data_IF_191131169618
#
_entry.id   IF_191131169618
#
_cell.length_a   1.000
_cell.length_b   1.000
_cell.length_c   1.000
_cell.angle_alpha   90.00
_cell.angle_beta   90.00
_cell.angle_gamma   90.00
#
_symmetry.space_group_name_H-M   'P 1'
#
loop_
_entity.id
_entity.type
_entity.pdbx_description
1 polymer ?
#
# COMPACT_ATOMS: atom_id res chain seq x y z
N UNK A 1 -38.20 -32.47 -5.81
CA UNK A 1 -36.97 -32.68 -7.06
C UNK A 1 -37.07 -31.23 -7.37
N UNK A 2 -36.07 -30.09 -6.80
CA UNK A 2 -34.60 -29.63 -6.50
C UNK A 2 -34.13 -28.95 -7.41
N UNK A 3 -33.63 -27.85 -6.76
CA UNK A 3 -33.44 -27.32 -5.32
C UNK A 3 -33.06 -26.10 -5.22
N UNK A 4 -32.60 -25.30 -4.24
CA UNK A 4 -31.89 -23.95 -3.78
C UNK A 4 -30.80 -23.42 -4.82
N UNK A 5 -30.80 -22.05 -4.93
CA UNK A 5 -30.18 -21.03 -4.29
C UNK A 5 -29.38 -20.28 -5.16
N UNK A 6 -29.18 -18.56 -4.55
CA UNK A 6 -29.53 -17.87 -3.76
C UNK A 6 -29.94 -16.98 -4.45
N UNK A 7 -30.14 -15.75 -3.40
CA UNK A 7 -30.81 -14.23 -3.21
C UNK A 7 -29.94 -13.55 -2.04
N UNK A 8 -28.95 -13.07 -1.74
CA UNK A 8 -28.44 -11.97 -1.12
C UNK A 8 -28.35 -10.57 -0.90
N UNK A 9 -29.59 -9.95 -0.52
CA UNK A 9 -29.44 -8.55 -0.46
C UNK A 9 -29.80 -8.28 1.11
N UNK A 10 -28.74 -8.43 2.24
CA UNK A 10 -29.39 -7.56 3.41
C UNK A 10 -28.99 -6.06 3.52
N UNK A 11 -30.18 -5.73 3.36
CA UNK A 11 -30.48 -4.06 3.87
C UNK A 11 -30.50 -4.07 5.26
N UNK A 12 -29.85 -2.55 5.42
CA UNK A 12 -29.43 -2.26 6.72
C UNK A 12 -30.04 -1.35 7.33
N UNK A 13 -30.12 -1.10 8.68
CA UNK A 13 -30.35 -0.11 9.76
C UNK A 13 -31.88 0.52 9.61
N UNK A 14 -32.32 0.78 10.81
CA UNK A 14 -32.15 1.57 11.88
C UNK A 14 -32.80 1.84 13.62
N UNK A 15 -32.82 1.63 14.62
CA UNK A 15 -33.36 1.76 15.57
C UNK A 15 -33.59 2.77 16.35
N UNK A 16 -34.60 3.16 16.57
CA UNK A 16 -34.99 4.67 17.32
C UNK A 16 -35.96 4.81 18.43
N UNK A 17 -36.04 5.27 19.98
CA UNK A 17 -37.04 6.11 20.89
C UNK A 17 -36.30 7.57 20.67
N UNK A 18 -37.45 8.24 21.24
CA UNK A 18 -37.39 9.83 21.37
C UNK A 18 -37.66 10.39 22.24
N UNK A 19 -36.69 11.36 22.76
CA UNK A 19 -37.45 12.26 23.03
C UNK A 19 -37.09 13.98 22.37
N UNK A 20 -37.73 15.36 22.16
CA UNK A 20 -37.61 15.97 21.31
C UNK A 20 -37.13 17.31 21.07
N UNK A 21 -36.55 18.32 20.42
CA UNK A 21 -37.29 18.80 19.21
C UNK A 21 -36.24 18.53 17.80
N UNK A 22 -36.14 19.84 16.85
CA UNK A 22 -36.38 20.07 15.68
C UNK A 22 -35.08 19.77 14.62
N UNK A 23 -35.55 19.83 13.60
CA UNK A 23 -34.84 19.94 11.67
C UNK A 23 -33.93 20.52 11.47
N UNK A 24 -32.68 19.97 10.76
CA UNK A 24 -32.43 20.33 9.39
C UNK A 24 -31.91 19.32 8.56
N UNK A 25 -32.04 19.54 7.22
CA UNK A 25 -31.56 18.37 6.47
C UNK A 25 -30.47 19.30 5.71
N UNK A 26 -29.57 18.42 5.31
CA UNK A 26 -29.62 17.81 3.58
C UNK A 26 -28.59 17.06 3.91
N UNK A 27 -27.75 16.05 2.33
CA UNK A 27 -27.89 15.06 1.85
C UNK A 27 -27.17 13.85 1.54
N UNK A 28 -28.48 13.16 1.49
CA UNK A 28 -27.46 11.71 0.87
C UNK A 28 -25.78 11.38 0.78
N UNK A 29 -25.44 10.18 1.26
CA UNK A 29 -24.28 9.61 1.08
C UNK A 29 -24.26 8.65 1.39
N UNK A 30 -23.12 7.99 0.80
CA UNK A 30 -22.55 6.41 0.52
C UNK A 30 -21.89 5.64 1.55
N UNK A 31 -22.39 3.92 1.61
CA UNK A 31 -22.23 3.00 2.98
C UNK A 31 -20.81 3.40 3.02
N UNK A 32 -20.29 4.01 4.53
CA UNK A 32 -19.38 4.23 5.61
C UNK A 32 -18.15 3.41 5.39
N UNK A 33 -16.90 3.94 5.57
CA UNK A 33 -16.18 3.24 5.60
C UNK A 33 -14.58 3.56 6.44
N UNK A 34 -14.27 2.54 6.96
CA UNK A 34 -12.45 2.73 7.88
C UNK A 34 -11.56 2.58 7.30
N UNK A 35 -10.68 2.76 7.34
CA UNK A 35 -9.12 2.85 6.74
C UNK A 35 -8.50 1.58 8.06
N UNK A 36 -8.04 0.42 7.54
CA UNK A 36 -7.80 -0.80 7.73
C UNK A 36 -6.53 -1.49 7.56
N UNK A 37 -5.19 -1.87 8.10
CA UNK A 37 -3.62 -1.98 7.84
C UNK A 37 -3.66 -3.15 6.45
N UNK A 38 -3.27 -2.50 5.68
CA UNK A 38 -3.03 -3.76 4.42
C UNK A 38 -1.96 -4.66 4.90
N UNK A 39 -2.29 -5.90 5.20
CA UNK A 39 -1.09 -6.88 4.94
C UNK A 39 -1.00 -7.65 3.80
N UNK A 40 -0.35 -6.86 2.98
CA UNK A 40 0.60 -7.29 1.92
C UNK A 40 1.93 -8.49 2.48
N UNK A 41 0.99 -9.69 2.91
CA UNK A 41 1.84 -11.12 3.12
C UNK A 41 1.90 -12.22 2.20
N UNK A 42 2.04 -11.35 1.00
CA UNK A 42 2.43 -12.06 -0.37
C UNK A 42 3.65 -13.14 0.31
N UNK A 43 4.07 -13.96 1.07
CA UNK A 43 4.69 -14.92 1.15
C UNK A 43 4.24 -16.27 0.73
N UNK A 44 4.65 -16.10 -0.63
CA UNK A 44 4.64 -17.08 -1.30
C UNK A 44 5.92 -18.41 -0.89
N UNK A 45 5.21 -19.35 0.25
CA UNK A 45 5.81 -20.44 0.60
C UNK A 45 6.20 -21.46 -0.93
N UNK A 46 6.92 -20.83 -1.53
CA UNK A 46 7.43 -22.01 -2.68
C UNK A 46 8.15 -23.05 -1.38
N UNK A 47 7.35 -24.33 -2.17
CA UNK A 47 7.75 -25.40 -1.92
C UNK A 47 8.82 -26.16 -2.59
N UNK A 48 10.37 -26.29 -2.12
CA UNK A 48 11.29 -26.59 -2.92
C UNK A 48 11.18 -28.52 -2.54
N UNK A 49 10.35 -28.92 -4.19
CA UNK A 49 10.63 -30.03 -4.26
C UNK A 49 11.94 -30.40 -4.94
N UNK A 50 12.86 -31.19 -3.96
CA UNK A 50 14.34 -31.61 -4.63
C UNK A 50 14.29 -32.35 -5.57
N UNK A 51 13.99 -32.14 -6.49
CA UNK A 51 14.94 -32.67 -7.94
C UNK A 51 15.91 -32.77 -7.99
N UNK A 52 16.78 -33.59 -8.09
CA UNK A 52 18.67 -33.63 -7.86
C UNK A 52 18.79 -33.33 -9.14
N UNK A 53 19.60 -32.97 -9.65
CA UNK A 53 20.39 -32.34 -10.86
C UNK A 53 21.86 -32.84 -10.34
N UNK A 54 22.57 -33.51 -10.78
CA UNK A 54 23.81 -33.76 -10.47
C UNK A 54 25.08 -33.06 -11.78
N UNK A 55 25.65 -32.12 -11.48
CA UNK A 55 26.96 -31.92 -11.81
C UNK A 55 27.60 -31.61 -11.11
N UNK A 56 29.29 -31.60 -11.29
CA UNK A 56 29.99 -32.37 -10.38
C UNK A 56 30.64 -31.05 -9.14
N UNK A 57 30.63 -31.59 -7.67
CA UNK A 57 31.10 -31.13 -7.12
C UNK A 57 33.12 -31.63 -7.35
N UNK A 58 33.62 -30.53 -7.68
CA UNK A 58 34.98 -30.32 -7.35
C UNK A 58 35.62 -29.58 -6.33
N UNK A 59 36.65 -30.19 -5.91
CA UNK A 59 36.86 -29.93 -4.36
C UNK A 59 37.49 -28.44 -4.10
N UNK A 60 37.90 -27.98 -3.39
CA UNK A 60 38.38 -26.01 -3.26
C UNK A 60 39.25 -26.04 -3.85
N UNK A 61 39.48 -25.02 -4.69
CA UNK A 61 40.35 -24.27 -5.21
C UNK A 61 41.73 -24.18 -4.53
N UNK A 62 42.48 -24.49 -4.44
CA UNK A 62 43.57 -24.21 -3.50
C UNK A 62 44.22 -22.95 -4.34
N UNK A 63 44.53 -22.25 -3.14
CA UNK A 63 45.13 -20.45 -3.82
C UNK A 63 46.50 -20.66 -4.01
N UNK A 64 46.63 -21.04 -5.54
CA UNK A 64 47.63 -20.92 -6.24
C UNK A 64 48.65 -19.60 -5.59
N UNK A 65 50.08 -20.09 -5.73
CA UNK A 65 51.47 -19.17 -5.83
C UNK A 65 50.95 -17.61 -6.93
N UNK A 66 50.52 -17.12 -6.10
CA UNK A 66 50.49 -15.94 -7.15
C UNK A 66 52.00 -15.48 -7.67
N UNK A 67 52.12 -15.72 -9.26
CA UNK A 67 53.26 -15.32 -9.70
C UNK A 67 53.30 -13.44 -9.55
N UNK A 68 54.37 -12.79 -9.36
CA UNK A 68 54.59 -11.33 -9.27
C UNK A 68 54.72 -10.83 -10.69
N UNK A 69 54.99 -11.63 -11.72
CA UNK A 69 54.98 -10.84 -13.06
C UNK A 69 54.23 -10.45 -14.24
N UNK A 70 52.85 -11.23 -13.78
CA UNK A 70 51.55 -11.31 -14.74
C UNK A 70 51.82 -9.35 -14.83
N UNK A 71 52.02 -9.14 -15.92
CA UNK A 71 51.48 -7.10 -16.04
C UNK A 71 50.76 -7.26 -17.00
N UNK A 72 49.18 -6.60 -15.89
CA UNK A 72 48.32 -6.54 -16.00
C UNK A 72 47.69 -5.92 -17.09
N UNK A 73 47.06 -6.40 -18.08
CA UNK A 73 46.55 -6.46 -19.40
C UNK A 73 45.97 -4.80 -19.31
N UNK A 74 45.82 -4.06 -20.64
CA UNK A 74 45.40 -2.80 -21.08
C UNK A 74 44.28 -3.03 -21.39
N UNK A 75 43.46 -2.21 -20.25
CA UNK A 75 42.29 -2.69 -20.82
C UNK A 75 41.84 -1.73 -21.58
N UNK A 76 40.81 -2.28 -22.94
CA UNK A 76 40.20 -1.93 -23.95
C UNK A 76 38.92 -0.86 -23.58
N UNK A 77 38.34 -1.26 -23.26
CA UNK A 77 36.73 -0.57 -22.53
C UNK A 77 35.98 -2.02 -21.19
N UNK A 78 34.93 -1.11 -21.12
CA UNK A 78 33.98 -1.87 -19.55
C UNK A 78 33.04 -2.04 -20.72
N UNK A 79 32.30 -3.87 -20.74
CA UNK A 79 31.08 -4.29 -21.47
C UNK A 79 30.28 -4.54 -20.52
N UNK A 80 30.26 -4.68 -18.57
CA UNK A 80 29.28 -4.71 -17.77
C UNK A 80 29.87 -4.48 -16.70
N UNK A 81 28.52 -4.48 -15.86
CA UNK A 81 28.49 -3.75 -14.64
C UNK A 81 28.26 -4.92 -13.70
N UNK A 82 28.36 -4.95 -12.27
CA UNK A 82 27.53 -5.42 -11.25
C UNK A 82 27.49 -4.96 -10.10
N UNK A 83 27.07 -4.72 -8.91
CA UNK A 83 26.97 -4.50 -7.61
C UNK A 83 27.78 -5.74 -6.84
N UNK A 84 28.59 -5.76 -6.17
CA UNK A 84 29.26 -6.37 -5.12
C UNK A 84 28.72 -7.27 -4.17
N UNK A 85 28.98 -8.39 -3.77
CA UNK A 85 27.86 -9.33 -2.90
C UNK A 85 28.12 -8.19 -1.25
N UNK A 86 26.89 -7.81 -0.97
CA UNK A 86 26.98 -7.03 0.80
C UNK A 86 26.94 -5.63 0.45
N UNK A 87 26.99 -5.30 -1.37
CA UNK A 87 26.68 -3.80 -1.58
C UNK A 87 27.93 -2.86 -0.98
N UNK A 88 29.38 -3.64 -1.55
CA UNK A 88 30.66 -2.66 -0.69
C UNK A 88 31.38 -2.29 -1.89
N UNK A 89 31.01 -2.36 -3.51
CA UNK A 89 31.64 -1.70 -4.25
C UNK A 89 30.61 -2.12 -5.60
N UNK A 90 31.45 -1.79 -6.70
CA UNK A 90 30.96 -2.22 -7.95
C UNK A 90 32.13 -3.17 -8.57
N UNK A 91 31.99 -4.11 -9.26
CA UNK A 91 32.61 -4.75 -10.41
C UNK A 91 32.35 -4.29 -11.71
N UNK A 92 33.17 -4.45 -12.62
CA UNK A 92 32.98 -4.34 -13.77
C UNK A 92 34.00 -5.55 -14.66
N UNK A 93 32.94 -5.51 -15.89
CA UNK A 93 33.48 -7.01 -16.95
C UNK A 93 34.39 -5.96 -17.97
N UNK A 94 35.77 -6.47 -17.66
CA UNK A 94 36.55 -5.50 -18.29
C UNK A 94 37.04 -6.83 -20.01
N UNK A 95 37.03 -5.71 -21.38
CA UNK A 95 37.66 -6.71 -22.14
C UNK A 95 38.87 -5.96 -22.09
N UNK A 96 39.97 -6.95 -22.16
CA UNK A 96 41.43 -6.18 -22.98
C UNK A 96 42.19 -6.41 -23.83
N UNK A 97 42.62 -5.90 -24.04
CA UNK A 97 43.65 -5.62 -25.72
C UNK A 97 44.37 -6.47 -26.38
N UNK A 98 44.68 -7.22 -25.16
CA UNK A 98 45.78 -8.55 -24.94
C UNK A 98 44.92 -10.04 -25.41
N UNK A 99 44.03 -10.12 -26.08
CA UNK A 99 43.45 -11.06 -26.09
C UNK A 99 42.75 -12.26 -24.97
N UNK A 100 43.18 -11.06 -24.01
CA UNK A 100 42.68 -11.80 -22.55
C UNK A 100 41.14 -12.55 -22.72
N UNK A 101 40.01 -13.20 -22.31
CA UNK A 101 38.88 -13.27 -22.17
C UNK A 101 38.46 -12.43 -21.13
N UNK A 102 37.15 -11.64 -21.28
CA UNK A 102 37.02 -10.95 -20.86
C UNK A 102 36.43 -11.44 -18.93
N UNK A 103 37.13 -10.33 -18.14
CA UNK A 103 36.81 -10.75 -16.49
C UNK A 103 36.50 -9.68 -15.61
N UNK A 104 35.61 -10.44 -14.69
CA UNK A 104 35.16 -9.17 -13.60
C UNK A 104 36.46 -8.57 -12.70
N UNK A 105 36.25 -7.44 -12.68
CA UNK A 105 37.63 -6.77 -12.01
C UNK A 105 37.00 -5.76 -10.98
N UNK A 106 37.20 -5.54 -9.71
CA UNK A 106 36.71 -4.40 -8.60
C UNK A 106 36.74 -3.24 -9.48
N UNK A 107 36.19 -2.26 -8.40
CA UNK A 107 35.94 -1.03 -9.23
C UNK A 107 37.97 -0.02 -8.74
N UNK A 108 38.17 -0.65 -7.92
CA UNK A 108 39.44 -0.35 -6.86
C UNK A 108 40.66 -0.75 -7.68
N UNK A 109 40.98 -1.49 -8.74
CA UNK A 109 41.94 -2.44 -9.48
C UNK A 109 41.58 -1.78 -10.51
N UNK A 110 40.53 -0.50 -11.39
CA UNK A 110 40.51 0.21 -12.80
C UNK A 110 40.87 1.43 -12.20
N UNK A 111 41.39 2.11 -13.41
CA UNK A 111 41.65 3.01 -13.34
C UNK A 111 40.44 4.05 -13.32
N UNK A 112 40.24 5.56 -12.54
CA UNK A 112 39.06 6.32 -12.01
C UNK A 112 38.42 6.72 -13.60
N UNK A 113 39.33 7.04 -14.51
CA UNK A 113 38.52 7.88 -15.40
C UNK A 113 38.23 6.79 -16.74
N UNK A 114 38.63 5.51 -16.91
CA UNK A 114 37.85 4.12 -17.14
C UNK A 114 36.67 4.15 -16.47
N UNK A 115 36.69 3.68 -15.44
CA UNK A 115 35.37 3.48 -14.75
C UNK A 115 34.31 4.81 -14.95
N UNK A 116 35.23 5.93 -14.72
CA UNK A 116 34.17 7.10 -14.85
C UNK A 116 33.46 7.45 -16.40
N UNK A 117 34.37 7.49 -17.42
CA UNK A 117 33.95 7.01 -18.65
C UNK A 117 32.29 6.27 -19.07
N UNK A 118 32.67 5.24 -18.49
CA UNK A 118 31.36 4.16 -18.45
C UNK A 118 29.89 4.71 -17.92
N UNK A 119 30.19 5.11 -16.57
CA UNK A 119 29.44 5.31 -15.54
C UNK A 119 28.60 6.78 -15.73
N UNK A 120 29.68 7.98 -15.97
CA UNK A 120 28.95 9.52 -16.15
C UNK A 120 27.94 9.16 -17.10
N UNK A 121 28.03 8.79 -18.42
CA UNK A 121 26.12 9.25 -19.05
C UNK A 121 25.16 8.12 -18.01
N UNK A 122 25.22 7.11 -17.78
CA UNK A 122 24.50 6.77 -16.58
C UNK A 122 23.98 7.77 -15.36
N UNK A 123 24.90 8.49 -14.68
CA UNK A 123 24.72 8.96 -13.53
C UNK A 123 24.15 10.34 -14.51
N UNK A 124 24.44 10.92 -15.25
CA UNK A 124 23.92 12.23 -15.99
C UNK A 124 22.68 12.27 -16.55
N UNK A 125 22.54 10.44 -17.01
CA UNK A 125 20.53 10.53 -17.19
C UNK A 125 19.58 10.48 -15.89
N UNK A 126 20.21 9.89 -14.95
CA UNK A 126 19.26 9.33 -13.75
C UNK A 126 18.90 10.87 -12.47
N UNK A 127 20.29 11.65 -13.04
CA UNK A 127 20.08 13.04 -12.56
C UNK A 127 19.72 14.10 -12.99
N UNK A 128 19.32 13.89 -14.76
CA UNK A 128 18.71 15.01 -15.42
C UNK A 128 17.80 13.91 -15.77
N UNK A 129 16.66 13.36 -15.34
CA UNK A 129 15.96 12.57 -15.77
C UNK A 129 15.30 12.14 -16.82
N UNK A 130 16.33 11.68 -17.69
CA UNK A 130 16.35 11.51 -19.45
C UNK A 130 16.24 10.43 -19.34
N UNK A 131 14.75 9.54 -19.89
CA UNK A 131 14.48 8.81 -20.35
C UNK A 131 14.84 7.98 -21.66
N UNK A 132 15.35 8.94 -22.65
CA UNK A 132 15.89 9.03 -23.92
C UNK A 132 17.48 7.86 -23.47
N UNK A 133 18.36 8.97 -22.59
CA UNK A 133 19.53 7.96 -22.82
C UNK A 133 19.76 7.41 -21.65
N UNK A 134 18.55 7.28 -20.25
CA UNK A 134 18.55 5.74 -19.84
C UNK A 134 18.46 4.48 -20.79
N UNK A 135 17.26 4.85 -21.60
CA UNK A 135 16.89 3.72 -22.06
C UNK A 135 18.14 3.21 -23.55
N UNK A 136 19.00 4.38 -23.95
CA UNK A 136 19.75 3.99 -24.97
C UNK A 136 21.03 3.04 -24.52
N UNK A 137 21.14 3.32 -22.99
CA UNK A 137 22.10 2.87 -21.68
C UNK A 137 21.50 1.61 -21.58
N UNK A 138 20.33 1.19 -21.46
CA UNK A 138 19.62 -0.05 -21.37
C UNK A 138 19.62 -1.43 -22.01
N UNK A 139 19.61 -0.43 -23.14
CA UNK A 139 18.96 -0.88 -24.95
C UNK A 139 20.75 -1.78 -25.61
N UNK A 140 21.42 -0.88 -25.05
CA UNK A 140 23.10 -1.47 -25.10
C UNK A 140 23.51 -2.81 -24.94
N UNK A 141 24.67 -2.98 -25.43
CA UNK A 141 25.15 -4.08 -25.90
C UNK A 141 26.57 -4.53 -24.71
N UNK A 142 26.19 -4.20 -23.87
CA UNK A 142 26.76 -4.29 -22.18
C UNK A 142 26.36 -4.71 -21.08
N UNK A 143 26.73 -5.25 -20.69
CA UNK A 143 25.86 -6.40 -19.40
C UNK A 143 25.74 -5.16 -18.22
N UNK A 144 25.15 -4.32 -18.48
CA UNK A 144 24.82 -3.24 -17.63
C UNK A 144 23.84 -3.41 -16.31
N UNK A 145 24.40 -3.38 -15.03
CA UNK A 145 23.57 -3.19 -13.89
C UNK A 145 22.54 -2.42 -13.67
N UNK A 146 21.37 -2.39 -13.97
CA UNK A 146 20.35 -1.03 -13.64
C UNK A 146 20.22 -1.05 -11.94
N UNK A 147 20.62 -1.44 -11.02
CA UNK A 147 20.75 -1.58 -9.79
C UNK A 147 22.53 -1.06 -9.29
N UNK A 148 22.83 -0.54 -10.05
CA UNK A 148 24.35 -0.10 -10.01
C UNK A 148 24.21 1.14 -9.15
N UNK A 149 24.86 1.27 -8.17
CA UNK A 149 25.39 2.49 -7.12
C UNK A 149 26.34 3.33 -7.66
N UNK A 150 26.12 4.35 -6.71
CA UNK A 150 26.95 5.41 -6.67
C UNK A 150 27.71 5.36 -5.10
N UNK A 151 29.15 6.58 -4.80
CA UNK A 151 29.23 6.45 -3.77
C UNK A 151 28.84 6.03 -2.31
N UNK A 152 27.25 6.73 -2.44
CA UNK A 152 26.58 6.67 -1.48
C UNK A 152 26.12 5.31 -1.53
N UNK A 153 25.89 4.93 -1.87
CA UNK A 153 24.91 3.50 -2.00
C UNK A 153 24.00 3.46 -3.02
N UNK A 154 23.68 4.56 -4.00
CA UNK A 154 22.40 4.97 -4.26
C UNK A 154 21.97 4.11 -5.62
N UNK A 155 21.00 3.89 -6.02
CA UNK A 155 20.46 3.16 -7.52
C UNK A 155 20.00 4.42 -8.14
N UNK A 156 20.31 4.29 -9.84
CA UNK A 156 19.28 5.36 -10.55
C UNK A 156 17.96 5.61 -10.10
N UNK A 157 17.20 4.49 -9.55
CA UNK A 157 15.75 5.09 -9.07
C UNK A 157 15.27 5.54 -8.29
N UNK A 158 16.47 5.73 -7.17
CA UNK A 158 16.35 7.11 -5.88
C UNK A 158 16.32 8.08 -6.59
N UNK A 159 17.14 8.35 -7.45
CA UNK A 159 17.18 9.41 -7.99
C UNK A 159 16.03 9.64 -8.96
N UNK A 160 16.04 9.14 -9.83
CA UNK A 160 14.65 9.81 -10.28
C UNK A 160 12.89 9.96 -9.90
N UNK A 161 13.26 9.10 -8.53
CA UNK A 161 11.43 9.26 -7.89
C UNK A 161 12.10 10.37 -7.19
N UNK A 162 13.46 10.46 -6.46
CA UNK A 162 13.56 12.00 -5.68
C UNK A 162 13.14 13.42 -6.72
N UNK A 163 13.55 13.32 -8.09
CA UNK A 163 13.05 14.01 -9.21
C UNK A 163 11.90 14.37 -9.40
N UNK A 164 11.04 13.26 -9.96
CA UNK A 164 9.78 13.15 -9.79
C UNK A 164 9.07 12.43 -11.15
N UNK A 165 9.91 11.98 -12.03
CA UNK A 165 10.23 11.37 -13.24
C UNK A 165 9.42 9.98 -13.80
N UNK A 166 7.87 10.16 -13.32
CA UNK A 166 7.28 8.77 -13.71
C UNK A 166 7.67 7.97 -14.72
N UNK A 167 8.66 8.31 -16.10
CA UNK A 167 8.60 7.64 -17.38
C UNK A 167 10.05 6.91 -17.37
N UNK A 168 10.84 7.71 -15.91
CA UNK A 168 12.03 7.08 -15.55
C UNK A 168 12.22 5.87 -14.94
N UNK A 169 11.20 6.12 -13.68
CA UNK A 169 10.91 5.01 -12.76
C UNK A 169 10.24 3.83 -13.40
N UNK A 170 9.31 4.37 -14.82
CA UNK A 170 8.68 2.74 -15.28
C UNK A 170 9.78 2.33 -15.69
N UNK A 171 10.67 2.52 -16.57
CA UNK A 171 11.16 1.94 -17.66
C UNK A 171 12.48 1.23 -16.50
N UNK A 172 12.93 1.60 -15.49
CA UNK A 172 13.74 0.99 -14.54
C UNK A 172 13.28 -0.07 -14.18
N UNK A 173 12.67 0.31 -13.79
CA UNK A 173 11.40 -0.95 -13.04
C UNK A 173 11.47 -1.72 -14.26
N UNK A 174 10.54 -1.57 -15.45
CA UNK A 174 10.83 -2.66 -16.60
C UNK A 174 12.25 -3.48 -16.65
N UNK A 175 13.03 -2.42 -16.62
CA UNK A 175 14.24 -2.99 -17.12
C UNK A 175 14.94 -3.81 -15.63
N UNK A 176 14.04 -4.44 -14.98
CA UNK A 176 13.89 -5.45 -13.62
C UNK A 176 14.85 -4.72 -12.38
N UNK A 177 14.93 -3.27 -12.42
CA UNK A 177 15.66 -2.56 -10.71
C UNK A 177 14.50 -2.81 -9.68
N UNK A 178 15.30 -2.77 -8.57
CA UNK A 178 14.90 -3.11 -7.00
C UNK A 178 13.78 -1.66 -6.53
N UNK A 179 12.31 -2.07 -6.81
CA UNK A 179 11.82 -0.92 -5.92
C UNK A 179 12.05 -0.65 -4.82
N UNK A 180 12.15 -2.08 -3.87
CA UNK A 180 12.61 -2.04 -2.91
C UNK A 180 14.26 -1.49 -2.26
N UNK A 181 15.01 -1.28 -3.16
CA UNK A 181 16.38 -1.39 -2.84
C UNK A 181 16.60 0.05 -1.90
N UNK A 182 17.43 -0.31 -0.83
CA UNK A 182 17.60 0.95 0.59
C UNK A 182 19.12 0.99 0.29
N UNK A 183 19.45 2.67 0.60
CA UNK A 183 20.64 3.28 -0.03
C UNK A 183 21.56 2.80 1.63
N UNK A 184 22.57 2.69 1.22
CA UNK A 184 23.90 2.48 2.12
C UNK A 184 24.15 3.59 3.49
N UNK A 185 23.73 4.75 2.57
CA UNK A 185 23.49 5.95 3.73
C UNK A 185 22.82 6.50 4.87
N UNK A 186 21.17 5.95 4.90
CA UNK A 186 20.15 6.09 5.36
C UNK A 186 19.32 5.13 5.45
N UNK A 187 19.14 4.08 4.07
CA UNK A 187 18.04 3.02 4.61
C UNK A 187 17.33 3.18 3.76
N UNK A 188 17.03 4.79 2.72
CA UNK A 188 16.20 5.05 1.91
C UNK A 188 16.07 4.25 0.78
N UNK A 189 14.33 4.23 0.63
CA UNK A 189 14.04 3.34 -0.83
C UNK A 189 13.46 4.41 -1.66
N UNK A 190 13.12 4.11 -2.78
CA UNK A 190 12.59 4.87 -3.88
C UNK A 190 11.27 5.49 -3.46
N UNK A 191 10.13 4.71 -2.51
CA UNK A 191 9.54 5.70 -1.93
C UNK A 191 9.54 6.34 -0.85
N UNK A 192 10.89 6.51 -0.36
CA UNK A 192 11.13 7.42 0.94
C UNK A 192 11.18 8.74 -0.02
N UNK A 193 12.48 8.68 -1.53
CA UNK A 193 12.60 9.69 -1.80
C UNK A 193 11.57 10.47 -3.10
N UNK A 194 9.97 9.56 -3.08
CA UNK A 194 9.26 10.08 -3.61
C UNK A 194 8.27 10.95 -2.49
N UNK A 195 8.73 10.55 -1.17
CA UNK A 195 7.84 10.99 0.14
C UNK A 195 8.74 12.07 0.46
N UNK A 196 9.84 12.09 0.24
CA UNK A 196 10.89 13.62 0.89
C UNK A 196 11.01 14.22 -0.13
N UNK A 197 10.73 14.47 -0.86
CA UNK A 197 10.79 14.76 -2.64
C UNK A 197 9.33 15.59 -2.94
N UNK A 198 8.58 14.76 -2.38
CA UNK A 198 6.70 15.63 -2.57
C UNK A 198 6.29 14.93 -3.95
N UNK A 199 6.79 14.05 -4.40
CA UNK A 199 6.19 13.13 -5.54
C UNK A 199 5.17 12.45 -5.80
N UNK A 200 3.98 13.00 -5.42
CA UNK A 200 2.78 11.75 -5.46
C UNK A 200 2.34 11.23 -6.27
N UNK A 201 2.92 11.60 -7.55
CA UNK A 201 2.40 10.73 -9.21
C UNK A 201 3.27 9.69 -9.25
N UNK A 202 4.89 9.84 -8.82
CA UNK A 202 5.86 8.81 -8.36
C UNK A 202 5.60 7.99 -7.47
N UNK A 203 5.01 8.51 -6.41
CA UNK A 203 4.67 7.42 -4.64
C UNK A 203 3.77 6.62 -5.51
N UNK A 204 2.99 6.74 -6.14
CA UNK A 204 1.62 6.01 -6.72
C UNK A 204 2.16 5.31 -7.38
N UNK A 205 2.88 5.25 -8.91
CA UNK A 205 3.54 4.40 -9.69
C UNK A 205 4.25 3.54 -8.80
N UNK A 206 5.09 3.79 -7.86
CA UNK A 206 5.90 3.11 -7.01
C UNK A 206 5.06 1.68 -6.51
N UNK A 207 4.37 2.42 -5.78
CA UNK A 207 3.03 1.09 -5.31
C UNK A 207 2.27 0.44 -6.26
N UNK A 208 1.75 0.79 -7.10
CA UNK A 208 1.56 0.20 -8.53
C UNK A 208 2.65 -0.59 -9.24
N UNK A 209 4.01 -0.52 -8.71
CA UNK A 209 4.87 -1.72 -9.06
C UNK A 209 5.22 -2.42 -8.00
N UNK A 210 4.92 -2.63 -6.80
CA UNK A 210 4.75 -3.65 -5.76
C UNK A 210 5.83 -2.64 -5.11
N UNK A 211 6.57 -1.61 -4.54
CA UNK A 211 7.56 -0.64 -3.76
C UNK A 211 6.17 -1.48 -2.58
N UNK A 212 7.27 -1.66 -1.38
CA UNK A 212 6.77 -2.12 -0.13
C UNK A 212 6.63 -0.50 0.87
N UNK A 213 5.63 -0.12 0.99
CA UNK A 213 5.03 1.13 2.03
C UNK A 213 5.49 1.15 3.38
N UNK A 214 5.73 -0.34 3.84
CA UNK A 214 6.06 -0.47 5.62
C UNK A 214 8.06 -0.94 5.70
N UNK A 215 8.51 -0.64 4.29
CA UNK A 215 9.74 -0.47 5.01
C UNK A 215 10.89 0.75 5.51
N UNK A 216 11.27 0.44 6.48
CA UNK A 216 12.08 1.94 7.72
C UNK A 216 13.38 1.58 7.61
N UNK A 217 13.36 3.10 6.89
CA UNK A 217 14.82 3.83 6.91
C UNK A 217 15.80 3.27 8.19
N UNK A 218 17.07 4.01 8.19
CA UNK A 218 17.73 3.58 9.59
C UNK A 218 17.58 4.69 10.66
N UNK A 219 16.59 5.22 11.14
CA UNK A 219 15.81 5.95 11.95
C UNK A 219 14.36 5.42 12.34
N UNK A 220 14.04 4.13 11.71
CA UNK A 220 12.70 3.22 12.47
C UNK A 220 11.28 4.39 11.44
N UNK A 221 11.82 5.37 9.90
CA UNK A 221 10.66 5.57 9.83
C UNK A 221 10.24 5.47 8.42
N UNK A 222 9.54 4.70 8.56
CA UNK A 222 8.45 4.47 7.09
C UNK A 222 8.29 5.76 6.07
N UNK A 223 8.09 5.53 4.53
CA UNK A 223 7.37 6.35 3.68
C UNK A 223 6.33 7.54 4.33
N UNK A 224 5.46 6.98 4.69
CA UNK A 224 4.66 7.20 5.40
C UNK A 224 4.61 8.69 6.59
N UNK A 225 5.09 7.80 8.01
CA UNK A 225 5.68 8.56 8.59
C UNK A 225 6.89 9.90 8.10
N UNK A 226 7.60 9.36 7.25
CA UNK A 226 8.48 10.69 6.77
C UNK A 226 7.75 11.74 6.11
N UNK A 227 6.78 11.33 5.01
CA UNK A 227 5.77 12.41 5.14
C UNK A 227 5.17 12.91 6.01
N UNK A 228 4.69 12.54 6.73
CA UNK A 228 4.08 13.12 8.34
C UNK A 228 4.18 14.00 8.72
N UNK A 229 5.91 13.41 8.98
CA UNK A 229 6.98 14.40 9.53
C UNK A 229 7.24 15.95 8.98
N UNK A 230 7.19 15.74 7.68
CA UNK A 230 7.81 16.58 6.90
C UNK A 230 6.48 17.52 6.87
N UNK A 231 5.32 17.20 6.25
CA UNK A 231 4.04 17.91 6.89
C UNK A 231 3.74 18.54 7.87
N UNK A 232 4.33 17.99 8.65
CA UNK A 232 4.25 18.98 10.07
C UNK A 232 5.19 19.73 10.27
N UNK A 233 6.50 19.89 10.16
CA UNK A 233 7.14 20.48 10.34
C UNK A 233 7.04 21.71 8.78
N UNK A 234 6.52 21.50 7.77
CA UNK A 234 5.99 22.64 6.76
C UNK A 234 5.44 23.94 7.14
N UNK A 235 6.03 25.05 7.20
CA UNK A 235 5.01 26.54 7.82
C UNK A 235 3.38 26.55 7.08
N UNK A 236 2.80 26.95 7.90
CA UNK A 236 1.48 27.00 7.70
C UNK A 236 0.99 28.58 6.77
N UNK A 237 1.59 29.78 6.99
CA UNK A 237 1.28 31.05 6.59
C UNK A 237 2.23 31.25 5.43
N UNK A 238 2.93 30.76 4.71
CA UNK A 238 3.24 30.77 3.02
C UNK A 238 2.68 30.39 2.04
N UNK A 239 2.47 31.11 1.14
CA UNK A 239 1.51 30.35 -0.09
C UNK A 239 2.47 29.29 -1.03
N UNK A 240 3.60 29.39 -0.96
CA UNK A 240 4.72 28.64 -1.89
C UNK A 240 4.69 27.17 -0.53
N UNK A 241 4.28 27.40 0.19
CA UNK A 241 4.58 26.41 1.19
C UNK A 241 3.02 25.43 1.96
N UNK A 242 2.08 26.48 0.90
CA UNK A 242 0.57 25.95 0.64
C UNK A 242 0.81 24.60 0.01
N UNK A 243 1.35 25.14 -1.74
CA UNK A 243 1.42 24.16 -2.39
C UNK A 243 2.25 22.93 -2.33
N UNK A 244 3.45 22.89 -1.34
CA UNK A 244 4.13 21.99 -0.88
C UNK A 244 3.46 20.81 0.13
N UNK A 245 2.64 21.43 0.96
CA UNK A 245 1.62 20.97 2.15
C UNK A 245 0.57 19.69 1.24
N UNK A 246 -0.33 21.04 0.09
CA UNK A 246 -1.11 19.73 -0.59
C UNK A 246 -0.01 18.56 -1.53
N UNK A 247 1.00 19.32 -1.94
CA UNK A 247 1.99 17.56 -2.31
C UNK A 247 1.54 16.74 -1.40
N UNK A 248 2.22 17.12 0.19
CA UNK A 248 2.77 16.21 1.03
C UNK A 248 1.23 15.79 1.28
N UNK A 249 0.54 16.04 1.59
CA UNK A 249 -0.90 15.53 1.50
C UNK A 249 -1.59 14.60 1.00
N UNK A 250 -1.47 14.97 -0.65
CA UNK A 250 -1.40 13.82 -1.49
C UNK A 250 -0.80 12.62 -1.26
N UNK A 251 0.75 12.83 -0.88
CA UNK A 251 1.44 11.49 -1.06
C UNK A 251 0.81 10.87 0.47
N UNK A 252 0.66 11.71 1.75
CA UNK A 252 0.22 10.65 2.53
C UNK A 252 -1.10 9.96 2.36
N UNK A 253 -1.92 10.74 1.30
CA UNK A 253 -3.17 9.92 0.99
C UNK A 253 -3.54 8.52 0.36
N UNK A 254 -2.11 8.84 -0.96
CA UNK A 254 -1.72 7.57 -1.88
C UNK A 254 -1.29 6.63 -0.57
N UNK A 255 -0.25 6.91 0.13
CA UNK A 255 0.46 6.12 1.33
C UNK A 255 -0.56 5.29 2.12
N UNK A 256 -1.91 6.37 2.39
CA UNK A 256 -2.52 5.72 3.32
C UNK A 256 -3.95 4.70 2.56
N UNK A 257 -3.56 5.06 1.25
CA UNK A 257 -4.92 4.30 0.29
C UNK A 257 -3.91 2.78 0.25
N UNK A 258 -2.31 2.85 0.14
CA UNK A 258 -1.60 1.50 0.02
C UNK A 258 -1.75 0.78 0.98
N UNK A 259 -1.23 1.38 2.22
CA UNK A 259 -1.15 0.98 3.52
C UNK A 259 -2.59 0.43 4.54
N UNK A 260 -3.35 1.29 3.69
CA UNK A 260 -4.89 0.80 4.44
C UNK A 260 -6.03 0.78 3.89
N UNK A 261 -6.93 -0.28 3.73
CA UNK A 261 -8.07 -0.66 3.35
C UNK A 261 -9.06 -0.31 3.99
N UNK A 262 -10.22 -0.68 2.90
CA UNK A 262 -11.56 -0.51 4.33
C UNK A 262 -12.44 -1.51 4.11
N UNK A 263 -12.78 -1.75 5.43
CA UNK A 263 -13.54 -3.15 5.98
C UNK A 263 -14.67 -2.68 6.61
N UNK A 264 -15.75 -3.90 6.65
CA UNK A 264 -16.79 -3.83 7.21
C UNK A 264 -17.07 -4.48 8.55
N UNK A 265 -17.72 -3.65 9.54
CA UNK A 265 -17.93 -4.08 10.93
C UNK A 265 -19.07 -5.05 11.14
N UNK A 266 -18.57 -5.90 12.09
CA UNK A 266 -20.15 -6.50 12.03
C UNK A 266 -20.77 -6.03 13.21
N UNK A 267 -19.96 -5.88 14.79
CA UNK A 267 -20.45 -4.85 15.60
C UNK A 267 -19.43 -4.34 16.35
N UNK A 268 -19.91 -3.18 17.62
CA UNK A 268 -18.89 -2.99 18.46
C UNK A 268 -20.09 -3.63 19.92
N UNK A 269 -18.74 -4.23 20.20
CA UNK A 269 -18.68 -5.15 21.34
C UNK A 269 -18.65 -4.07 23.00
N UNK A 270 -17.38 -3.26 23.02
CA UNK A 270 -17.29 -2.73 24.36
C UNK A 270 -16.71 -1.14 24.17
N UNK A 271 -16.75 -0.01 25.08
CA UNK A 271 -16.52 1.04 24.86
C UNK A 271 -15.25 1.59 26.35
N UNK A 272 -14.11 2.02 25.99
CA UNK A 272 -12.99 2.53 26.81
C UNK A 272 -12.70 3.67 26.72
N UNK A 273 -12.21 4.47 27.32
CA UNK A 273 -11.44 5.83 27.29
C UNK A 273 -12.43 6.92 27.40
N UNK A 274 -11.95 8.20 27.69
CA UNK A 274 -12.79 9.58 27.57
C UNK A 274 -12.12 10.69 27.21
N UNK A 275 -13.15 11.63 26.01
CA UNK A 275 -13.01 12.79 25.48
C UNK A 275 -12.32 12.33 23.92
N UNK A 276 -11.43 12.84 23.70
CA UNK A 276 -10.77 12.40 22.36
C UNK A 276 -10.25 11.28 22.20
N UNK A 277 -9.80 10.43 23.10
CA UNK A 277 -9.30 9.00 23.56
C UNK A 277 -10.21 8.02 23.64
N UNK A 278 -11.54 8.12 23.17
CA UNK A 278 -12.59 6.57 23.57
C UNK A 278 -12.02 6.20 22.29
N UNK A 279 -12.27 4.55 22.48
CA UNK A 279 -11.62 3.75 21.59
C UNK A 279 -13.12 2.68 21.86
N UNK A 280 -13.58 2.07 20.93
CA UNK A 280 -14.25 0.99 21.26
C UNK A 280 -13.40 -0.86 20.36
N UNK A 281 -14.19 -1.38 21.23
CA UNK A 281 -13.97 -3.14 20.82
C UNK A 281 -14.59 -3.27 19.16
N UNK A 282 -14.28 -3.57 18.45
CA UNK A 282 -15.15 -3.74 16.79
C UNK A 282 -14.04 -5.54 16.74
N UNK A 283 -15.75 -6.13 16.52
CA UNK A 283 -15.85 -7.13 15.78
C UNK A 283 -16.22 -6.73 14.53
N UNK A 284 -15.16 -7.71 13.90
CA UNK A 284 -15.11 -7.72 11.96
C UNK A 284 -16.01 -8.92 11.38
N UNK A 285 -16.66 -8.51 10.22
CA UNK A 285 -16.94 -9.85 9.71
C UNK A 285 -16.71 -10.67 8.90
N UNK A 286 -15.64 -10.44 8.65
CA UNK A 286 -14.29 -10.94 8.19
C UNK A 286 -13.78 -12.13 8.93
N UNK A 287 -14.52 -12.15 9.89
CA UNK A 287 -14.03 -12.83 11.38
C UNK A 287 -12.91 -12.34 11.97
N UNK A 288 -11.56 -11.99 11.21
CA UNK A 288 -10.72 -11.24 11.95
C UNK A 288 -10.76 -11.09 13.87
N UNK A 289 -9.55 -11.00 14.04
CA UNK A 289 -10.10 -10.94 16.05
C UNK A 289 -10.22 -9.82 16.05
N UNK A 290 -10.79 -9.61 17.11
CA UNK A 290 -11.49 -8.42 17.61
C UNK A 290 -10.14 -6.91 18.28
N UNK A 291 -10.39 -6.00 17.42
CA UNK A 291 -9.39 -4.66 17.99
C UNK A 291 -10.19 -3.79 18.64
N UNK A 292 -8.76 -2.96 19.18
CA UNK A 292 -9.94 -1.93 20.05
C UNK A 292 -9.19 -0.53 18.95
N UNK A 293 -10.47 -0.02 18.72
CA UNK A 293 -10.14 0.74 17.66
C UNK A 293 -10.73 2.45 17.97
N UNK A 294 -9.99 3.54 17.59
CA UNK A 294 -10.63 5.40 17.87
C UNK A 294 -11.40 5.47 17.40
N UNK A 295 -11.77 5.98 18.17
CA UNK A 295 -13.44 6.36 17.68
C UNK A 295 -13.70 6.94 15.77
N UNK A 296 -12.70 7.71 16.22
CA UNK A 296 -12.70 9.04 14.75
C UNK A 296 -12.20 7.92 13.18
N UNK A 297 -12.07 6.91 13.80
CA UNK A 297 -11.52 5.83 12.78
C UNK A 297 -12.74 5.19 11.89
N UNK A 298 -13.82 5.49 13.09
CA UNK A 298 -14.98 4.34 12.95
C UNK A 298 -16.50 5.39 12.57
N UNK A 299 -17.04 4.68 11.31
CA UNK A 299 -18.30 5.63 10.76
C UNK A 299 -19.22 6.10 12.73
N UNK A 300 -19.40 7.61 12.00
CA UNK A 300 -20.30 8.45 13.22
C UNK A 300 -21.59 7.57 13.55
N UNK A 301 -22.06 6.48 12.53
CA UNK A 301 -23.74 6.03 12.50
C UNK A 301 -23.01 5.06 13.72
N UNK A 302 -22.39 4.23 13.22
CA UNK A 302 -22.01 2.76 13.93
C UNK A 302 -21.77 3.10 15.52
N UNK A 303 -20.90 4.51 15.65
CA UNK A 303 -20.84 4.72 17.29
C UNK A 303 -22.12 5.70 17.55
N UNK A 304 -22.28 5.90 17.21
CA UNK A 304 -23.79 6.16 17.49
C UNK A 304 -24.80 5.09 17.58
N UNK A 305 -25.11 4.41 16.88
CA UNK A 305 -25.83 2.97 17.02
C UNK A 305 -25.62 2.29 18.23
N UNK A 306 -24.07 2.16 18.97
CA UNK A 306 -23.99 1.90 20.00
C UNK A 306 -24.00 2.97 21.23
N UNK A 307 -23.92 3.69 21.14
CA UNK A 307 -24.04 4.86 22.24
C UNK A 307 -25.02 5.03 22.64
N UNK A 308 -26.73 4.17 21.66
CA UNK A 308 -27.93 4.73 21.65
C UNK A 308 -28.38 3.09 22.47
N UNK A 309 -27.58 2.34 22.40
CA UNK A 309 -27.91 1.32 22.97
C UNK A 309 -28.75 0.01 22.03
N UNK A 310 -28.33 0.41 20.78
CA UNK A 310 -29.33 -0.13 19.63
C UNK A 310 -28.64 -1.62 19.20
N UNK A 311 -29.09 -2.98 19.27
CA UNK A 311 -28.45 -3.65 19.08
C UNK A 311 -28.99 -4.45 17.54
N UNK A 312 -27.99 -4.87 16.46
CA UNK A 312 -28.11 -5.12 15.20
C UNK A 312 -28.63 -6.66 15.31
N UNK A 313 -30.17 -6.30 15.18
CA UNK A 313 -30.93 -8.16 14.79
C UNK A 313 -31.67 -8.22 13.25
N UNK A 314 -31.13 -9.34 12.97
CA UNK A 314 -31.90 -9.14 11.96
C UNK A 314 -33.34 -9.77 11.71
N UNK A 315 -34.26 -8.75 10.94
CA UNK A 315 -35.41 -8.77 10.60
C UNK A 315 -35.81 -10.04 9.44
N UNK A 316 -36.66 -10.43 10.13
CA UNK A 316 -37.38 -11.78 9.14
C UNK A 316 -38.45 -11.22 8.08
N UNK A 317 -39.43 -10.81 8.58
CA UNK A 317 -40.58 -10.19 8.14
C UNK A 317 -41.59 -8.94 9.37
N UNK A 318 -42.51 -8.47 8.66
CA UNK A 318 -43.40 -7.09 8.84
C UNK A 318 -44.97 -8.24 9.07
N UNK A 319 -44.91 -8.11 10.21
CA UNK A 319 -46.12 -9.09 10.82
C UNK A 319 -47.93 -8.03 10.86
N UNK A 320 -47.93 -6.72 11.58
CA UNK A 320 -48.89 -6.05 11.62
C UNK A 320 -48.16 -4.52 11.15
N UNK A 321 -49.15 -3.88 10.90
CA UNK A 321 -48.87 -1.97 10.90
C UNK A 321 -50.26 -1.58 11.72
N UNK A 322 -49.47 -0.17 11.99
CA UNK A 322 -50.50 0.99 12.95
C UNK A 322 -50.22 2.03 12.82
N UNK A 323 -51.01 3.09 12.99
CA UNK A 323 -50.50 4.24 12.99
C UNK A 323 -49.87 4.84 14.56
N UNK A 324 -48.33 5.26 14.32
CA UNK A 324 -47.70 5.64 15.78
C UNK A 324 -48.35 7.00 16.21
N UNK A 325 -47.82 6.64 17.83
CA UNK A 325 -48.99 8.43 18.10
C UNK A 325 -48.02 9.64 17.61
N UNK A 326 -47.09 9.81 16.97
CA UNK A 326 -46.18 11.04 16.38
C UNK A 326 -47.33 10.95 14.75
N UNK A 327 -48.30 10.08 14.20
CA UNK A 327 -48.65 10.05 12.99
C UNK A 327 -47.83 9.32 11.49
N UNK A 328 -47.01 8.80 11.76
CA UNK A 328 -46.05 8.26 11.23
C UNK A 328 -46.28 6.35 11.25
N UNK A 329 -46.07 5.74 10.15
CA UNK A 329 -46.68 4.35 10.47
C UNK A 329 -45.50 3.49 11.02
N UNK A 330 -45.75 2.68 11.60
CA UNK A 330 -45.27 1.68 12.94
C UNK A 330 -45.50 0.62 12.57
N UNK A 331 -44.59 -0.33 12.29
CA UNK A 331 -44.63 -2.23 11.94
C UNK A 331 -44.00 -2.76 13.37
N UNK A 332 -44.84 -4.16 12.93
CA UNK A 332 -44.43 -4.94 14.07
C UNK A 332 -43.54 -5.94 13.79
N UNK A 333 -42.56 -6.08 13.72
CA UNK A 333 -41.02 -6.45 13.43
C UNK A 333 -40.63 -8.35 14.06
N UNK A 334 -40.90 -8.55 12.94
CA UNK A 334 -40.34 -10.61 13.83
C UNK A 334 -38.84 -10.46 13.45
N UNK A 335 -38.35 -10.99 14.35
CA UNK A 335 -36.44 -10.78 14.07
C UNK A 335 -36.25 -12.19 13.76
N UNK A 336 -35.30 -12.72 13.59
CA UNK A 336 -34.43 -13.56 13.00
C UNK A 336 -33.63 -14.16 15.04
N UNK A 337 -33.22 -13.03 15.45
CA UNK A 337 -31.90 -13.20 16.33
C UNK A 337 -32.91 -12.58 17.74
N UNK A 338 -34.27 -12.11 18.15
CA UNK A 338 -35.08 -12.02 18.84
C UNK A 338 -35.80 -12.66 19.55
N UNK A 339 -36.94 -13.39 20.24
CA UNK A 339 -37.58 -14.27 20.40
C UNK A 339 -39.30 -13.03 20.03
N UNK A 340 -39.22 -12.15 20.97
CA UNK A 340 -40.38 -11.40 20.81
C UNK A 340 -40.07 -10.35 19.52
N UNK A 341 -41.81 -10.15 18.63
CA UNK A 341 -41.37 -9.15 17.48
C UNK A 341 -41.90 -7.75 18.10
N UNK A 342 -41.06 -6.58 17.72
CA UNK A 342 -41.43 -4.96 18.55
C UNK A 342 -41.64 -4.46 17.05
N UNK A 343 -42.27 -3.59 18.10
CA UNK A 343 -43.12 -1.99 17.04
C UNK A 343 -42.33 -1.28 16.98
N UNK A 344 -41.33 -1.16 15.26
CA UNK A 344 -40.53 -0.04 14.59
C UNK A 344 -41.34 0.98 13.85
N UNK A 345 -40.83 2.01 13.95
CA UNK A 345 -41.44 3.35 12.60
C UNK A 345 -40.72 2.86 11.53
N UNK A 346 -41.42 2.89 10.91
CA UNK A 346 -40.95 2.94 8.98
C UNK A 346 -39.63 3.65 8.91
N UNK A 347 -39.03 4.54 9.44
CA UNK A 347 -37.78 4.66 9.20
C UNK A 347 -36.99 3.35 9.19
N UNK A 348 -36.80 2.47 10.38
CA UNK A 348 -36.49 1.53 11.06
C UNK A 348 -36.98 0.05 10.50
N UNK A 349 -37.83 0.15 9.31
CA UNK A 349 -38.01 -1.56 8.75
C UNK A 349 -37.19 -1.02 7.38
N UNK A 350 -36.84 -2.55 6.99
CA UNK A 350 -36.71 -2.85 5.42
C UNK A 350 -37.86 -2.49 4.52
N UNK A 351 -37.70 -1.41 3.61
CA UNK A 351 -39.37 -0.95 2.52
C UNK A 351 -39.59 -2.48 1.90
N UNK A 352 -38.56 -3.84 1.26
CA UNK A 352 -38.98 -4.38 1.09
C UNK A 352 -39.73 -5.20 1.74
N UNK A 353 -39.68 -6.17 3.06
CA UNK A 353 -40.26 -6.33 3.99
C UNK A 353 -41.63 -5.41 4.26
N UNK A 354 -41.53 -4.12 3.84
CA UNK A 354 -42.78 -3.50 3.96
C UNK A 354 -43.52 -3.83 2.66
N UNK A 355 -42.77 -3.73 1.72
CA UNK A 355 -44.22 -3.41 0.38
C UNK A 355 -44.03 -5.06 0.04
N UNK A 356 -43.82 -6.59 0.84
CA UNK A 356 -43.52 -7.55 0.61
C UNK A 356 -45.25 -8.09 1.73
N UNK A 357 -45.05 -7.22 2.81
CA UNK A 357 -46.24 -7.10 4.01
C UNK A 357 -47.62 -6.51 3.28
N UNK A 358 -47.52 -5.37 2.44
CA UNK A 358 -48.47 -4.46 2.20
C UNK A 358 -48.80 -5.74 0.74
N UNK A 359 -48.12 -6.15 -0.54
CA UNK A 359 -48.84 -7.22 -1.15
C UNK A 359 -49.50 -8.13 -0.71
N UNK A 360 -48.82 -8.85 0.59
CA UNK A 360 -49.46 -10.15 1.04
C UNK A 360 -51.02 -9.57 1.46
N UNK A 361 -51.28 -8.69 2.27
CA UNK A 361 -52.75 -7.72 2.74
C UNK A 361 -53.13 -7.58 1.17
N UNK A 362 -53.02 -6.92 -0.21
CA UNK A 362 -53.78 -6.58 -1.01
C UNK A 362 -54.34 -8.60 -1.42
N UNK A 363 -54.02 -9.35 -1.46
CA UNK A 363 -53.93 -10.67 -1.77
C UNK A 363 -55.28 -10.80 -1.19
N UNK A 364 -55.45 -10.78 0.01
CA UNK A 364 -56.09 -11.09 0.96
C UNK A 364 -57.55 -10.56 0.65
N UNK A 365 -57.67 -9.84 0.54
CA UNK A 365 -58.77 -8.75 0.03
C UNK A 365 -59.14 -8.62 -1.42
N UNK A 366 -58.74 -9.11 -2.39
CA UNK A 366 -59.26 -9.51 -3.84
C UNK A 366 -59.75 -11.20 -3.91
#
# INVERSE_FOLDING_TARGET
MDALFVNSYLSRLKLKFSTQFPTFSPPQQQPFLRLKKLNNSNNLRVVFATLQNQQQRDAPAEFGDYDADETYGEVNKIIGSRAIEGGKGMEYLIEWKDEHAPTWVPSDFIAKDVVAEYDTPWWNAAKKPDESALKELIEADDDRDVDAVDENGRTALLFVSGLGSEACVKLLAEAGADVNYRDRNGGLTALHMAAGYVKPGVAKLLIELGADPEVEDYRGQTPLTLARMILNQTPKGNPMQFARRLGLENVVRVLEEAIFEYAQVEEILEKRGKGENVEYLVKWKDGEDNEWVKAWLISEDLVKDFEAGLEYAVAECVLEKRDGENGKGEYLVKWADIEDATWEPEENVDPLLIEDFEKGQQKVVS
#
